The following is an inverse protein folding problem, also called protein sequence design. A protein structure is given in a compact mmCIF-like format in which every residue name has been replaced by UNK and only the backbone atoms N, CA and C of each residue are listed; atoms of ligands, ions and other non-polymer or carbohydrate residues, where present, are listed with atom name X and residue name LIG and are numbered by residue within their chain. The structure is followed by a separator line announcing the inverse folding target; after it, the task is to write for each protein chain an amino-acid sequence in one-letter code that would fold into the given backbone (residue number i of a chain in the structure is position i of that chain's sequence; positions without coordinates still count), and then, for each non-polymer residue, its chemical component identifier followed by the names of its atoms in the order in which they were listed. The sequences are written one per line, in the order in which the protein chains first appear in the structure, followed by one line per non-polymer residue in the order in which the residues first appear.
data_IF_792670900009
#
_entry.id   IF_792670900009
#
_cell.length_a   1.000
_cell.length_b   1.000
_cell.length_c   1.000
_cell.angle_alpha   90.00
_cell.angle_beta   90.00
_cell.angle_gamma   90.00
#
_symmetry.space_group_name_H-M   'P 1'
#
loop_
_entity.id
_entity.type
_entity.pdbx_description
1 polymer ?
#
# COMPACT_ATOMS: atom_id res chain seq x y z
N UNK A 1 54.55 3.78 9.57
CA UNK A 1 52.99 3.43 10.37
C UNK A 1 52.15 3.51 9.27
N UNK A 2 51.73 2.43 9.04
CA UNK A 2 50.63 2.10 7.58
C UNK A 2 49.55 2.32 8.19
N UNK A 3 48.53 2.81 7.90
CA UNK A 3 47.22 3.75 8.27
C UNK A 3 46.46 2.56 7.44
N UNK A 4 45.60 1.43 7.64
CA UNK A 4 44.62 0.84 7.52
C UNK A 4 43.38 0.79 7.34
N UNK A 5 42.91 2.14 6.86
CA UNK A 5 41.71 2.25 7.13
C UNK A 5 40.66 1.44 5.92
N UNK A 6 40.43 0.48 6.71
CA UNK A 6 39.21 -0.60 6.49
C UNK A 6 38.17 0.24 6.28
N UNK A 7 37.77 0.42 5.60
CA UNK A 7 36.56 1.40 5.41
C UNK A 7 35.72 0.08 4.26
N UNK A 8 34.24 -0.49 5.29
CA UNK A 8 33.48 -1.29 4.55
C UNK A 8 32.66 -0.90 3.51
N UNK A 9 33.14 -1.04 1.77
CA UNK A 9 32.46 -0.51 1.16
C UNK A 9 31.13 -0.75 1.54
N UNK A 10 29.85 0.13 1.35
CA UNK A 10 28.80 -0.32 1.49
C UNK A 10 28.22 -1.01 0.11
N UNK A 11 27.80 -2.25 0.44
CA UNK A 11 27.24 -2.91 -0.94
C UNK A 11 26.28 -2.39 -1.95
N UNK A 12 27.22 -2.42 -3.14
CA UNK A 12 26.67 -1.55 -4.20
C UNK A 12 25.96 -2.41 -4.98
N UNK A 13 24.55 -2.36 -4.68
CA UNK A 13 23.53 -3.09 -5.16
C UNK A 13 23.54 -2.17 -6.28
N UNK A 14 23.92 -1.08 -6.99
CA UNK A 14 23.90 0.58 -7.55
C UNK A 14 24.23 -0.60 -8.82
N UNK A 15 25.23 -1.59 -9.09
CA UNK A 15 25.61 -2.12 -10.59
C UNK A 15 25.05 -2.88 -10.76
N UNK A 16 23.66 -3.46 -10.79
CA UNK A 16 23.18 -4.66 -11.02
C UNK A 16 21.71 -4.27 -11.77
N UNK A 17 20.94 -2.75 -11.55
CA UNK A 17 19.51 -2.69 -12.01
C UNK A 17 20.54 -1.52 -12.74
N UNK A 18 19.71 -1.39 -13.87
CA UNK A 18 19.47 0.07 -14.46
C UNK A 18 18.64 1.08 -13.69
N UNK A 19 18.92 2.44 -13.54
CA UNK A 19 18.49 3.41 -12.78
C UNK A 19 17.13 4.09 -13.33
N UNK A 20 16.43 3.50 -14.50
CA UNK A 20 15.34 3.85 -14.35
C UNK A 20 14.25 2.25 -14.28
N UNK A 21 14.66 1.29 -13.78
CA UNK A 21 13.52 -0.08 -13.13
C UNK A 21 14.26 0.24 -11.45
N UNK A 22 15.12 0.90 -11.08
CA UNK A 22 15.21 0.88 -9.83
C UNK A 22 13.82 0.96 -8.83
N UNK A 23 13.27 2.34 -9.47
CA UNK A 23 11.51 2.97 -8.55
C UNK A 23 10.51 1.72 -8.74
N UNK A 24 10.35 1.28 -10.22
CA UNK A 24 9.17 -0.09 -10.28
C UNK A 24 9.50 -1.53 -9.75
N UNK A 25 10.88 -1.46 -9.74
CA UNK A 25 11.32 -2.82 -8.95
C UNK A 25 11.08 -2.78 -7.27
N UNK A 26 11.45 -1.98 -7.02
CA UNK A 26 10.77 -1.18 -5.54
C UNK A 26 9.66 -1.19 -4.86
N UNK A 27 8.58 -0.78 -6.21
CA UNK A 27 7.43 -0.97 -5.84
C UNK A 27 6.57 -1.96 -6.32
N UNK A 28 7.21 -3.01 -6.75
CA UNK A 28 7.29 -4.40 -7.07
C UNK A 28 7.21 -4.90 -5.46
N UNK A 29 8.49 -4.79 -5.22
CA UNK A 29 8.37 -5.88 -3.39
C UNK A 29 7.53 -4.71 -2.89
N UNK A 30 7.22 -3.56 -2.35
CA UNK A 30 6.86 -3.15 -1.97
C UNK A 30 5.05 -3.65 -2.27
N UNK A 31 4.52 -3.84 -3.34
CA UNK A 31 3.51 -4.63 -3.54
C UNK A 31 3.17 -6.03 -3.40
N UNK A 32 4.52 -6.35 -3.04
CA UNK A 32 4.67 -7.74 -2.34
C UNK A 32 3.98 -8.09 -1.24
N UNK A 33 5.27 -7.11 -0.40
CA UNK A 33 4.90 -7.04 1.06
C UNK A 33 3.46 -6.07 1.68
N UNK A 34 3.14 -5.51 1.00
CA UNK A 34 1.30 -5.00 1.32
C UNK A 34 0.21 -5.72 0.88
N UNK A 35 0.65 -6.77 0.22
CA UNK A 35 -0.19 -7.84 -0.32
C UNK A 35 -0.23 -9.04 0.80
N UNK A 36 0.66 -8.41 1.57
CA UNK A 36 0.42 -9.83 2.87
C UNK A 36 -0.66 -9.10 3.83
N UNK A 37 -1.42 -8.07 3.82
CA UNK A 37 -2.29 -7.49 4.58
C UNK A 37 -2.94 -8.22 4.75
N UNK A 38 -4.10 -8.32 3.96
CA UNK A 38 -5.61 -8.61 3.94
C UNK A 38 -5.01 -10.35 4.98
N UNK A 39 -4.11 -11.17 4.32
CA UNK A 39 -3.68 -12.34 5.51
C UNK A 39 -3.29 -12.03 6.62
N UNK A 40 -2.55 -11.28 7.14
CA UNK A 40 -2.49 -10.36 8.63
C UNK A 40 -3.36 -10.02 9.24
N UNK A 41 -4.67 -9.22 8.07
CA UNK A 41 -6.14 -9.03 9.32
C UNK A 41 -7.22 -10.35 9.32
N UNK A 42 -7.03 -11.00 8.48
CA UNK A 42 -7.47 -12.24 8.70
C UNK A 42 -7.09 -13.53 10.05
N UNK A 43 -6.10 -12.88 10.59
CA UNK A 43 -5.86 -13.24 11.64
C UNK A 43 -5.85 -12.22 12.90
N UNK A 44 -6.02 -11.16 12.48
CA UNK A 44 -6.66 -10.42 13.64
C UNK A 44 -7.72 -10.60 14.52
N UNK A 45 -7.78 -10.70 15.81
CA UNK A 45 -9.28 -10.96 16.41
C UNK A 45 -9.51 -9.42 17.02
N UNK A 46 -8.79 -8.53 16.40
CA UNK A 46 -9.50 -7.34 16.93
C UNK A 46 -10.05 -6.60 16.00
N UNK A 47 -10.94 -5.65 16.57
CA UNK A 47 -11.70 -4.75 15.29
C UNK A 47 -11.13 -4.44 14.10
N UNK A 48 -11.37 -4.33 12.80
CA UNK A 48 -10.89 -3.81 11.74
C UNK A 48 -10.06 -2.49 12.27
N UNK A 49 -10.86 -1.28 12.40
CA UNK A 49 -10.14 -0.11 12.25
C UNK A 49 -9.24 0.02 13.50
N UNK A 50 -9.33 -0.48 14.56
CA UNK A 50 -8.24 -0.22 15.78
C UNK A 50 -7.00 -1.21 15.65
N UNK A 51 -7.29 -2.85 14.83
CA UNK A 51 -6.28 -3.17 14.46
C UNK A 51 -5.10 -2.76 13.41
N UNK A 52 -5.83 -1.47 12.65
CA UNK A 52 -5.05 -0.59 11.65
C UNK A 52 -4.24 0.39 12.70
N UNK A 53 -4.77 1.17 13.93
CA UNK A 53 -4.23 2.17 14.68
C UNK A 53 -3.20 0.98 15.48
N UNK A 54 -2.95 0.04 15.95
CA UNK A 54 -2.26 -0.90 16.41
C UNK A 54 -0.81 -1.00 15.59
N UNK A 55 -1.42 -1.48 14.31
CA UNK A 55 -0.44 -1.31 13.46
C UNK A 55 0.74 -0.13 13.33
N UNK A 56 -0.18 1.38 12.95
CA UNK A 56 0.30 2.80 13.23
C UNK A 56 1.67 2.53 14.51
N UNK A 57 0.81 2.18 15.68
CA UNK A 57 1.60 2.36 16.63
C UNK A 57 2.54 1.76 16.99
N UNK A 58 2.66 0.13 16.60
CA UNK A 58 3.55 -0.44 16.68
C UNK A 58 5.20 -0.42 15.70
N UNK A 59 4.76 0.01 14.16
CA UNK A 59 5.33 0.62 13.52
C UNK A 59 6.30 1.66 13.63
N UNK A 60 5.96 2.67 14.39
CA UNK A 60 6.71 3.69 14.35
C UNK A 60 8.27 3.25 15.64
N UNK A 61 7.83 2.06 16.77
CA UNK A 61 9.33 2.54 17.52
C UNK A 61 10.00 0.99 16.23
N UNK A 62 9.90 0.25 15.17
CA UNK A 62 10.41 -0.35 13.93
C UNK A 62 11.26 0.74 13.10
N UNK A 63 10.19 1.99 13.35
CA UNK A 63 10.82 3.09 12.04
C UNK A 63 11.83 3.70 12.71
N UNK A 64 11.77 4.18 14.11
CA UNK A 64 12.79 4.77 15.00
C UNK A 64 14.33 4.19 14.93
N UNK A 65 14.10 2.47 15.00
CA UNK A 65 15.39 1.75 15.51
C UNK A 65 16.04 1.83 14.06
N UNK A 66 15.08 1.84 12.55
CA UNK A 66 15.62 1.48 11.77
C UNK A 66 16.44 2.82 11.18
N UNK A 67 15.63 3.85 11.71
CA UNK A 67 16.46 5.67 11.73
C UNK A 67 17.50 5.37 12.20
N UNK A 68 18.07 4.92 13.22
CA UNK A 68 19.13 5.14 14.47
C UNK A 68 20.06 3.80 13.56
N UNK A 69 20.04 2.94 13.04
CA UNK A 69 20.47 2.02 12.35
C UNK A 69 20.88 2.40 10.94
N UNK A 70 20.46 3.25 10.65
CA UNK A 70 20.36 3.50 9.04
C UNK A 70 20.97 5.09 9.08
N UNK A 71 21.24 5.44 10.15
CA UNK A 71 21.60 6.92 10.47
C UNK A 71 20.76 8.00 9.49
N UNK A 72 19.52 7.75 9.26
CA UNK A 72 17.82 8.62 8.54
C UNK A 72 17.89 9.71 9.43
N UNK A 73 17.82 10.93 8.56
CA UNK A 73 16.96 12.21 9.84
C UNK A 73 15.58 12.12 9.53
N UNK A 74 14.99 11.76 10.37
CA UNK A 74 13.55 12.00 10.74
C UNK A 74 13.19 13.55 10.21
N UNK A 75 13.79 14.44 10.55
CA UNK A 75 13.41 15.67 10.41
C UNK A 75 12.27 16.35 10.47
N UNK A 76 11.52 17.25 10.06
CA UNK A 76 10.30 17.78 10.92
C UNK A 76 9.49 17.57 9.83
N UNK A 77 7.70 17.33 9.97
CA UNK A 77 6.63 17.36 9.17
C UNK A 77 6.18 18.07 8.46
N UNK A 78 5.91 18.52 7.19
CA UNK A 78 5.54 19.16 6.02
C UNK A 78 4.30 18.90 5.86
N UNK A 79 3.08 19.92 5.38
CA UNK A 79 1.20 20.01 5.32
C UNK A 79 1.27 18.76 4.58
N UNK A 80 2.43 18.23 3.48
CA UNK A 80 2.27 17.33 2.90
C UNK A 80 2.04 15.86 3.40
N UNK A 81 3.38 15.57 4.27
CA UNK A 81 3.40 14.32 4.94
C UNK A 81 2.11 14.21 5.97
N UNK A 82 1.90 15.36 6.51
CA UNK A 82 0.44 15.33 7.10
C UNK A 82 -1.18 14.61 6.68
N UNK A 83 -1.12 15.33 5.82
CA UNK A 83 -2.30 15.34 4.63
C UNK A 83 -1.87 13.68 4.05
N UNK A 84 -0.98 13.14 4.01
CA UNK A 84 -0.65 11.99 3.92
C UNK A 84 -1.29 11.29 4.36
N UNK A 85 -0.75 11.29 5.74
CA UNK A 85 -1.44 10.10 6.86
C UNK A 85 -2.59 10.57 6.75
N UNK A 86 -3.39 11.53 6.98
CA UNK A 86 -4.39 11.69 7.25
C UNK A 86 -5.37 10.99 6.17
N UNK A 87 -5.09 11.15 4.89
CA UNK A 87 -5.69 10.35 3.72
C UNK A 87 -5.28 8.94 3.75
N UNK A 88 -4.23 8.52 4.30
CA UNK A 88 -4.38 6.89 4.48
C UNK A 88 -5.04 6.30 5.59
N UNK A 89 -4.52 7.34 6.71
CA UNK A 89 -5.73 6.95 7.82
C UNK A 89 -7.23 6.43 7.32
N UNK A 90 -7.41 7.55 6.79
CA UNK A 90 -9.26 7.32 5.79
C UNK A 90 -9.38 6.15 5.34
N UNK A 91 -8.37 6.14 4.08
CA UNK A 91 -8.86 5.21 2.83
C UNK A 91 -8.58 4.01 3.97
N UNK A 92 -7.38 3.60 5.06
CA UNK A 92 -8.17 2.23 6.02
C UNK A 92 -9.18 2.22 6.26
N UNK A 93 -9.90 3.22 7.19
CA UNK A 93 -11.41 3.11 8.10
C UNK A 93 -12.24 3.03 6.96
N UNK A 94 -12.41 3.88 5.46
CA UNK A 94 -13.71 3.64 4.70
C UNK A 94 -13.20 2.00 4.13
N UNK A 95 -12.23 1.78 3.84
CA UNK A 95 -12.38 0.40 3.08
C UNK A 95 -12.68 -0.84 4.76
N UNK A 96 -12.13 -0.94 5.48
CA UNK A 96 -12.48 -1.66 6.69
C UNK A 96 -14.41 -1.56 6.71
N UNK A 97 -14.87 -0.19 6.99
CA UNK A 97 -15.94 -0.28 6.64
C UNK A 97 -16.98 -1.05 5.82
N UNK A 98 -16.14 -0.93 4.19
CA UNK A 98 -16.48 -1.56 3.51
C UNK A 98 -16.44 -2.73 3.61
N UNK A 99 -15.50 -3.48 3.98
CA UNK A 99 -14.97 -4.93 4.20
C UNK A 99 -16.37 -5.75 5.13
N UNK A 100 -17.45 -5.11 5.99
CA UNK A 100 -18.49 -5.59 6.71
C UNK A 100 -19.38 -5.08 6.01
N UNK A 101 -19.45 -4.64 4.98
CA UNK A 101 -21.03 -4.14 4.09
C UNK A 101 -21.18 -4.55 2.81
N UNK A 102 -20.10 -4.75 2.31
CA UNK A 102 -19.86 -5.51 0.64
C UNK A 102 -18.85 -7.07 0.48
N UNK A 103 -18.83 -7.62 -0.35
CA UNK A 103 -17.32 -8.69 -0.50
C UNK A 103 -16.31 -7.98 -0.62
N UNK A 104 -15.35 -8.91 0.13
CA UNK A 104 -14.32 -8.44 0.06
C UNK A 104 -13.70 -8.23 -1.16
N UNK A 105 -14.09 -9.12 -2.19
CA UNK A 105 -13.24 -8.69 -3.59
C UNK A 105 -14.02 -7.25 -4.12
N UNK A 106 -15.29 -6.81 -4.06
CA UNK A 106 -15.79 -5.25 -4.34
C UNK A 106 -15.15 -4.71 -3.36
N UNK A 107 -14.36 -4.89 -2.32
CA UNK A 107 -14.68 -3.81 -1.29
C UNK A 107 -13.09 -3.41 -1.78
N UNK A 108 -11.97 -4.50 -1.82
CA UNK A 108 -10.83 -4.53 -2.96
C UNK A 108 -10.98 -4.12 -3.89
N UNK A 109 -12.02 -4.18 -5.10
CA UNK A 109 -11.68 -4.23 -6.45
C UNK A 109 -11.74 -2.11 -6.41
N UNK A 110 -12.43 -1.89 -5.65
CA UNK A 110 -12.82 -0.11 -5.73
C UNK A 110 -12.14 0.60 -5.28
N UNK A 111 -11.40 -0.34 -4.37
CA UNK A 111 -9.79 0.45 -3.34
C UNK A 111 -8.90 0.62 -4.93
N UNK A 112 -8.32 -0.74 -5.34
CA UNK A 112 -7.69 -0.53 -6.70
C UNK A 112 -7.93 0.52 -7.08
N UNK A 113 -8.82 0.93 -7.91
CA UNK A 113 -9.12 2.08 -8.60
C UNK A 113 -8.77 3.07 -8.35
N UNK A 114 -8.47 3.53 -6.91
CA UNK A 114 -7.56 4.57 -6.34
C UNK A 114 -6.45 4.30 -6.81
N UNK A 115 -5.61 3.67 -6.76
CA UNK A 115 -4.28 3.19 -7.03
C UNK A 115 -4.10 3.79 -8.61
N UNK A 116 -5.00 3.51 -9.41
CA UNK A 116 -4.79 3.92 -10.97
C UNK A 116 -5.21 5.42 -10.89
N UNK A 117 -6.13 5.78 -10.47
CA UNK A 117 -6.80 7.08 -10.31
C UNK A 117 -5.63 8.41 -10.02
N UNK A 118 -4.80 7.66 -9.41
CA UNK A 118 -3.53 8.80 -8.91
C UNK A 118 -2.61 9.16 -10.22
N UNK A 119 -2.66 8.08 -10.94
CA UNK A 119 -2.00 8.62 -12.39
C UNK A 119 -3.20 9.62 -12.83
N UNK A 120 -4.00 10.26 -12.95
CA UNK A 120 -4.78 11.01 -13.70
C UNK A 120 -4.95 12.78 -12.68
N UNK A 121 -4.89 11.72 -11.33
CA UNK A 121 -4.88 12.84 -10.31
C UNK A 121 -3.27 13.51 -10.50
N UNK A 122 -2.31 13.01 -10.64
CA UNK A 122 -1.01 13.46 -10.67
C UNK A 122 -0.78 14.68 -12.07
N UNK A 123 -1.57 13.85 -13.01
CA UNK A 123 -1.74 15.32 -14.67
C UNK A 123 -2.15 16.06 -14.37
N UNK A 124 -3.41 15.98 -13.26
CA UNK A 124 -4.33 17.04 -13.38
C UNK A 124 -3.80 18.17 -12.45
N UNK A 125 -3.23 17.55 -11.14
CA UNK A 125 -2.53 18.19 -10.17
C UNK A 125 -1.11 18.88 -10.21
N UNK A 126 -0.40 18.04 -10.71
CA UNK A 126 1.45 18.72 -10.78
C UNK A 126 1.56 18.10 -12.15
N UNK A 127 0.45 18.12 -13.38
CA UNK A 127 0.88 18.97 -14.63
C UNK A 127 1.58 17.27 -15.29
N UNK A 128 1.82 16.22 -14.47
CA UNK A 128 2.83 15.20 -15.15
C UNK A 128 1.97 14.07 -16.28
N UNK A 129 2.16 14.35 -17.30
CA UNK A 129 1.33 13.64 -17.94
C UNK A 129 1.54 12.00 -18.36
N UNK A 130 0.61 11.04 -18.01
CA UNK A 130 1.28 10.08 -18.21
C UNK A 130 1.53 9.68 -19.43
N UNK A 131 3.06 8.37 -19.80
CA UNK A 131 3.08 7.56 -20.92
C UNK A 131 1.94 7.60 -21.94
N UNK A 132 1.90 7.54 -23.30
CA UNK A 132 0.93 7.07 -23.89
C UNK A 132 0.44 5.86 -24.01
N UNK A 133 1.39 4.91 -23.19
CA UNK A 133 0.74 3.31 -22.85
C UNK A 133 0.14 2.99 -22.08
N UNK A 134 0.12 4.20 -20.72
CA UNK A 134 -0.11 4.18 -19.75
C UNK A 134 -1.98 3.84 -19.76
N UNK A 135 -2.93 3.83 -20.32
CA UNK A 135 -4.25 4.11 -20.51
C UNK A 135 -4.54 2.50 -20.91
N UNK A 136 -3.72 2.14 -21.67
CA UNK A 136 -4.05 0.94 -21.92
C UNK A 136 -3.08 -0.41 -20.91
N UNK A 137 -2.17 -0.03 -20.80
CA UNK A 137 -1.91 -0.68 -18.69
C UNK A 137 -2.86 -0.50 -17.91
N UNK A 138 -3.19 0.27 -17.63
CA UNK A 138 -4.04 0.42 -16.95
C UNK A 138 -5.37 0.06 -16.92
N UNK A 139 -5.61 0.16 -17.70
CA UNK A 139 -7.04 -0.86 -18.98
C UNK A 139 -6.70 -2.50 -18.10
N UNK A 140 -5.59 -3.11 -18.65
CA UNK A 140 -5.47 -4.04 -18.65
C UNK A 140 -5.20 -4.24 -17.25
N UNK A 141 -4.60 -3.94 -16.39
CA UNK A 141 -4.51 -3.77 -14.81
C UNK A 141 -5.72 -4.13 -14.19
N UNK A 142 -6.47 -3.16 -14.57
CA UNK A 142 -7.53 -2.85 -13.79
C UNK A 142 -9.13 -4.01 -14.21
N UNK A 143 -8.93 -4.17 -15.58
CA UNK A 143 -9.94 -5.34 -16.19
C UNK A 143 -9.35 -6.70 -15.24
N UNK A 144 -8.07 -6.93 -15.24
CA UNK A 144 -7.29 -7.97 -14.24
C UNK A 144 -7.79 -8.23 -12.92
N UNK A 145 -7.58 -7.08 -12.49
CA UNK A 145 -8.11 -6.48 -10.56
C UNK A 145 -9.32 -7.19 -10.87
N UNK A 146 -10.09 -6.70 -11.89
CA UNK A 146 -11.84 -7.16 -11.40
C UNK A 146 -12.11 -8.85 -11.95
N UNK A 147 -11.26 -9.18 -13.09
CA UNK A 147 -11.31 -10.62 -12.80
C UNK A 147 -10.97 -11.70 -11.62
N UNK A 148 -9.79 -11.01 -10.95
CA UNK A 148 -9.59 -11.65 -9.80
C UNK A 148 -10.90 -11.25 -8.37
N UNK A 149 -11.55 -10.07 -8.60
CA UNK A 149 -11.95 -10.01 -7.84
C UNK A 149 -13.42 -11.15 -7.72
N UNK A 150 -14.51 -10.82 -9.10
CA UNK A 150 -15.49 -11.10 -9.44
C UNK A 150 -15.27 -12.43 -9.37
N UNK A 151 -14.07 -13.05 -9.44
CA UNK A 151 -13.72 -14.93 -9.98
C UNK A 151 -14.29 -15.27 -8.39
N UNK A 152 -14.04 -14.57 -7.07
CA UNK A 152 -13.54 -15.14 -5.71
C UNK A 152 -14.61 -15.27 -5.13
N UNK A 153 -15.95 -15.81 -5.44
CA UNK A 153 -17.18 -16.17 -4.99
C UNK A 153 -18.73 -15.64 -5.59
N UNK A 154 -19.62 -16.80 -5.20
CA UNK A 154 -20.94 -16.20 -5.84
C UNK A 154 -21.82 -16.15 -4.87
N UNK A 155 -21.43 -16.38 -3.03
CA UNK A 155 -22.05 -16.01 -2.11
C UNK A 155 -22.06 -14.48 -1.07
N UNK A 156 -21.56 -13.57 -1.82
CA UNK A 156 -21.55 -12.19 -1.37
C UNK A 156 -22.59 -11.01 -2.20
N UNK A 157 -24.01 -11.00 -1.21
CA UNK A 157 -24.37 -10.10 -2.26
C UNK A 157 -23.63 -8.55 -1.52
N UNK A 158 -23.75 -8.09 -3.23
CA UNK A 158 -23.26 -6.71 -3.02
C UNK A 158 -23.95 -5.60 -2.35
N UNK A 159 -23.68 -4.89 -1.46
CA UNK A 159 -23.98 -3.79 -0.67
C UNK A 159 -23.72 -1.97 -1.15
N UNK A 160 -24.29 -1.55 -2.07
CA UNK A 160 -24.78 -0.66 -2.58
C UNK A 160 -23.61 0.37 -1.66
N UNK A 161 -24.08 0.34 -0.38
CA UNK A 161 -23.26 1.16 0.72
C UNK A 161 -21.94 0.95 1.07
N UNK A 162 -21.47 -0.38 0.96
CA UNK A 162 -20.16 -1.05 1.35
C UNK A 162 -19.18 -0.76 0.14
N UNK A 163 -19.71 -0.86 -1.09
CA UNK A 163 -19.22 -0.22 -2.85
C UNK A 163 -19.12 1.04 -2.54
N UNK A 164 -20.00 2.29 -2.21
CA UNK A 164 -20.09 3.64 -1.84
C UNK A 164 -18.62 4.06 -1.06
N UNK A 165 -18.72 3.29 0.03
CA UNK A 165 -17.36 3.32 1.12
C UNK A 165 -16.28 2.83 0.85
N UNK A 166 -16.31 1.98 -0.05
CA UNK A 166 -15.19 1.76 -1.00
C UNK A 166 -14.30 2.42 -2.23
N UNK A 167 -15.63 3.26 -2.76
CA UNK A 167 -15.15 4.43 -3.47
C UNK A 167 -14.71 5.52 -3.38
N UNK A 168 -15.10 5.38 -1.95
CA UNK A 168 -14.53 6.50 -0.82
C UNK A 168 -13.20 6.28 -0.09
N UNK A 169 -12.58 5.20 -0.47
CA UNK A 169 -11.45 4.96 -0.08
C UNK A 169 -10.64 4.67 -0.73
N UNK A 170 -11.19 4.52 -2.03
CA UNK A 170 -10.38 4.97 -3.52
C UNK A 170 -9.89 6.47 -3.82
N UNK A 171 -10.79 7.30 -3.40
CA UNK A 171 -10.74 8.98 -3.39
C UNK A 171 -9.00 8.87 -2.43
N UNK A 172 -9.23 8.36 -1.20
CA UNK A 172 -8.54 8.19 0.39
C UNK A 172 -6.90 8.21 -0.49
N UNK A 173 -6.69 6.68 -1.12
CA UNK A 173 -5.87 6.28 -1.57
C UNK A 173 -5.12 7.10 -3.06
N UNK A 174 -6.21 7.64 -3.71
CA UNK A 174 -5.64 8.40 -4.34
C UNK A 174 -5.00 9.97 -3.83
N UNK A 175 -5.42 9.80 -2.27
CA UNK A 175 -4.78 11.38 -2.06
C UNK A 175 -3.74 11.25 -1.31
N UNK A 176 -3.82 10.19 -0.80
CA UNK A 176 -2.49 9.50 0.11
C UNK A 176 -1.33 9.15 -0.89
N UNK A 177 -1.37 8.78 -1.95
CA UNK A 177 -0.46 8.47 -3.05
C UNK A 177 0.03 9.60 -3.55
N UNK A 178 -0.99 10.69 -3.86
CA UNK A 178 -0.57 12.27 -4.07
C UNK A 178 0.15 12.77 -3.55
N UNK A 179 -0.29 13.15 -2.51
CA UNK A 179 0.54 13.66 -1.35
C UNK A 179 1.79 13.08 -0.95
N UNK A 180 1.70 12.39 -0.91
CA UNK A 180 2.99 11.51 -0.61
C UNK A 180 4.22 11.60 -2.21
N UNK A 181 3.83 11.44 -3.30
CA UNK A 181 4.54 11.86 -4.40
C UNK A 181 4.84 13.33 -4.30
N UNK A 182 4.17 14.33 -3.52
CA UNK A 182 4.39 15.74 -3.34
C UNK A 182 5.45 15.98 -2.29
N UNK A 183 5.37 15.20 -1.35
CA UNK A 183 6.48 15.62 -0.54
C UNK A 183 7.55 14.65 -0.39
N UNK A 184 7.52 13.51 -1.63
CA UNK A 184 8.60 13.02 -1.79
C UNK A 184 9.60 13.90 -2.61
N UNK A 185 9.13 15.04 -2.75
CA UNK A 185 9.99 15.83 -4.08
C UNK A 185 11.00 16.73 -3.26
N UNK A 186 10.57 16.85 -1.65
CA UNK A 186 10.93 17.91 -0.51
C UNK A 186 12.27 17.01 0.39
N UNK A 187 11.64 15.53 0.71
CA UNK A 187 11.77 14.72 1.71
C UNK A 187 12.39 13.76 1.70
N UNK A 188 13.37 13.04 2.39
CA UNK A 188 13.64 11.37 2.13
C UNK A 188 12.53 10.45 2.30
N UNK A 189 13.11 9.67 1.86
CA UNK A 189 11.41 8.23 1.81
C UNK A 189 11.36 7.99 3.25
N UNK A 190 12.63 7.71 3.88
CA UNK A 190 12.42 7.61 5.50
C UNK A 190 11.89 8.39 6.29
N UNK A 191 12.14 9.57 6.24
CA UNK A 191 11.28 10.84 6.34
C UNK A 191 9.81 10.52 6.25
N UNK A 192 9.36 10.47 5.25
CA UNK A 192 8.08 10.56 4.59
C UNK A 192 7.18 9.45 4.84
N UNK A 193 7.92 7.97 5.45
CA UNK A 193 6.63 6.46 5.89
C UNK A 193 6.95 7.47 7.34
N UNK A 194 7.99 7.80 8.23
CA UNK A 194 7.57 7.89 9.60
C UNK A 194 6.46 9.03 9.58
N UNK A 195 6.60 10.40 9.22
CA UNK A 195 5.30 10.97 9.37
C UNK A 195 4.05 11.22 9.12
N UNK A 196 4.33 10.43 7.90
CA UNK A 196 2.92 10.01 7.60
C UNK A 196 2.15 8.81 8.16
N UNK A 197 2.83 7.54 8.81
CA UNK A 197 2.69 6.72 9.89
C UNK A 197 2.06 7.31 11.45
N UNK A 198 2.68 8.40 11.88
CA UNK A 198 2.84 9.35 13.01
C UNK A 198 1.34 10.25 12.56
N UNK A 199 1.00 10.61 11.83
CA UNK A 199 -0.48 11.39 10.92
C UNK A 199 -1.19 10.50 11.18
N UNK A 200 -1.10 9.49 10.65
CA UNK A 200 -2.32 8.36 11.02
C UNK A 200 -3.13 7.71 12.32
N UNK A 201 -2.47 7.76 13.03
CA UNK A 201 -2.42 7.49 14.55
C UNK A 201 -3.87 8.24 14.58
N UNK A 202 -3.80 9.23 14.59
CA UNK A 202 -4.56 10.11 15.70
C UNK A 202 -5.75 10.11 14.67
N UNK A 203 -6.27 10.06 13.30
CA UNK A 203 -7.15 10.21 12.36
C UNK A 203 -7.70 8.46 12.66
N UNK A 204 -7.11 7.52 12.74
CA UNK A 204 -7.64 6.02 13.08
C UNK A 204 -8.29 6.19 14.48
N UNK A 205 -7.75 6.52 15.33
CA UNK A 205 -8.20 6.48 16.94
C UNK A 205 -9.63 6.92 16.93
N UNK A 206 -9.41 8.54 16.40
CA UNK A 206 -10.99 9.00 16.32
C UNK A 206 -11.82 8.44 15.93
N UNK A 207 -11.76 8.08 14.65
CA UNK A 207 -12.67 6.68 13.34
C UNK A 207 -12.66 6.03 14.84
N UNK A 208 -11.89 4.71 14.61
CA UNK A 208 -12.04 4.08 16.01
C UNK A 208 -13.28 3.93 16.73
N UNK A 209 -12.68 5.48 17.72
CA UNK A 209 -13.57 5.86 18.66
C UNK A 209 -15.06 5.86 18.21
N UNK A 210 -15.00 6.57 17.35
CA UNK A 210 -16.89 7.03 16.74
C UNK A 210 -17.68 6.00 16.43
N UNK A 211 -16.59 4.88 16.18
CA UNK A 211 -17.47 3.23 15.62
C UNK A 211 -17.35 2.73 17.07
N UNK A 212 -17.39 3.27 18.02
CA UNK A 212 -17.54 2.25 19.48
C UNK A 212 -16.41 1.31 19.76
N UNK A 213 -15.08 0.93 18.57
CA UNK A 213 -14.43 -0.44 18.58
C UNK A 213 -13.85 -0.30 20.09
N UNK A 214 -13.24 -1.36 20.66
CA UNK A 214 -12.40 -1.63 21.86
C UNK A 214 -10.87 -1.15 21.42
N UNK A 215 -10.28 -0.13 22.23
CA UNK A 215 -8.93 0.39 22.32
C UNK A 215 -7.93 -1.34 22.64
N UNK A 216 -8.26 -2.02 23.53
CA UNK A 216 -7.15 -2.54 23.69
C UNK A 216 -7.79 -3.82 23.58
N UNK A 217 -6.92 -5.11 23.54
CA UNK A 217 -7.54 -6.36 23.33
C UNK A 217 -7.71 -6.89 24.72
N UNK A 218 -8.56 -8.18 24.74
CA UNK A 218 -8.70 -8.71 26.01
C UNK A 218 -7.45 -9.73 26.50
N UNK A 219 -6.88 -10.29 25.16
CA UNK A 219 -5.28 -11.13 25.69
C UNK A 219 -4.27 -10.47 24.43
N UNK A 220 -3.32 -10.46 25.29
CA UNK A 220 -1.80 -9.86 24.58
C UNK A 220 -1.63 -10.54 23.46
N UNK A 221 -1.95 -11.68 23.34
CA UNK A 221 -1.56 -12.50 22.00
C UNK A 221 -2.53 -11.82 20.75
N UNK A 222 -3.69 -10.76 21.14
CA UNK A 222 -4.41 -10.25 19.62
C UNK A 222 -3.19 -9.09 19.20
N UNK A 223 -2.45 -9.00 19.90
CA UNK A 223 -1.25 -7.92 19.04
C UNK A 223 -0.56 -8.51 18.10
N UNK A 224 -0.65 -9.94 17.85
CA UNK A 224 0.35 -10.52 16.94
C UNK A 224 -0.11 -10.04 15.60
N UNK A 225 -0.91 -10.07 15.24
CA UNK A 225 -1.82 -9.61 14.14
C UNK A 225 -1.26 -8.18 13.92
N UNK A 226 -1.27 -7.23 14.30
CA UNK A 226 -0.64 -5.63 14.43
C UNK A 226 0.61 -5.64 14.23
N UNK A 227 1.16 -6.20 15.16
CA UNK A 227 2.17 -6.53 14.90
C UNK A 227 3.49 -7.04 13.73
N UNK A 228 2.32 -8.12 12.79
CA UNK A 228 3.01 -8.68 11.81
C UNK A 228 2.54 -7.15 10.55
N UNK A 229 1.58 -6.84 10.91
CA UNK A 229 1.15 -5.76 9.99
C UNK A 229 2.08 -4.27 9.96
N UNK A 230 2.66 -4.27 11.08
CA UNK A 230 2.89 -3.05 11.50
C UNK A 230 4.63 -3.27 11.08
N UNK A 231 5.34 -4.36 10.50
CA UNK A 231 6.64 -5.06 10.36
C UNK A 231 6.31 -5.09 8.66
N UNK A 232 5.60 -5.93 8.48
CA UNK A 232 5.77 -6.41 6.99
C UNK A 232 5.18 -5.46 5.86
N UNK A 233 3.79 -4.85 6.19
CA UNK A 233 2.79 -4.08 5.64
C UNK A 233 3.18 -2.71 5.93
N UNK A 234 3.13 -2.28 7.17
CA UNK A 234 3.71 -0.70 7.14
C UNK A 234 5.25 -0.47 7.27
N UNK A 235 5.67 -0.77 7.80
CA UNK A 235 7.47 -0.56 7.89
C UNK A 235 7.77 -0.98 6.57
N UNK A 236 7.99 -1.83 6.21
CA UNK A 236 8.63 -2.55 5.06
C UNK A 236 7.56 -1.92 3.74
N UNK A 237 6.51 -2.45 3.55
CA UNK A 237 5.40 -2.16 2.58
C UNK A 237 5.10 -0.94 2.11
N UNK A 238 4.80 -0.04 3.44
CA UNK A 238 4.40 1.00 3.07
C UNK A 238 6.06 2.01 3.03
N UNK A 239 6.61 1.52 3.68
CA UNK A 239 8.09 3.03 3.64
C UNK A 239 8.91 2.08 2.41
N UNK A 240 8.71 1.04 1.70
CA UNK A 240 9.20 0.80 0.47
C UNK A 240 8.59 1.64 -0.55
N UNK A 241 7.38 1.63 -0.27
CA UNK A 241 6.15 2.61 -1.67
C UNK A 241 6.33 3.90 -1.53
N UNK A 242 6.26 4.40 -0.48
CA UNK A 242 6.82 5.68 -0.09
C UNK A 242 8.37 6.19 -0.76
N UNK A 243 9.21 5.22 -0.35
CA UNK A 243 10.40 5.49 -1.47
C UNK A 243 10.38 5.57 -2.55
N UNK A 244 10.29 4.42 -3.34
CA UNK A 244 9.82 4.11 -4.77
C UNK A 244 8.88 5.02 -5.80
N UNK A 245 7.74 5.77 -5.04
CA UNK A 245 6.81 6.69 -5.50
C UNK A 245 7.88 8.47 -5.87
N UNK A 246 9.08 8.25 -4.93
CA UNK A 246 9.94 9.68 -5.15
C UNK A 246 10.99 9.19 -6.31
N UNK A 247 10.87 7.76 -7.07
CA UNK A 247 12.32 7.25 -8.33
C UNK A 247 11.31 6.66 -9.41
N UNK A 248 9.66 7.30 -9.36
CA UNK A 248 9.14 7.09 -10.69
C UNK A 248 7.90 8.05 -10.57
N UNK A 249 7.08 7.59 -11.54
CA UNK A 249 6.07 8.79 -12.04
C UNK A 249 4.83 7.87 -10.92
N UNK A 250 3.78 8.68 -10.53
CA UNK A 250 2.65 8.26 -9.86
C UNK A 250 1.55 7.41 -10.87
N UNK A 251 1.43 7.38 -11.94
CA UNK A 251 1.10 6.83 -13.26
C UNK A 251 1.40 5.26 -13.18
N UNK A 252 2.84 5.33 -13.59
CA UNK A 252 3.43 3.95 -12.68
C UNK A 252 3.53 2.66 -11.54
N UNK A 253 3.06 4.08 -11.06
CA UNK A 253 3.50 2.98 -9.42
C UNK A 253 1.65 2.46 -9.31
N UNK A 254 1.06 3.52 -9.29
CA UNK A 254 -0.70 3.17 -9.45
C UNK A 254 -0.67 2.10 -10.09
N UNK A 255 -0.41 1.81 -11.42
CA UNK A 255 -0.38 0.26 -11.98
C UNK A 255 0.11 -0.78 -11.18
N UNK A 256 1.53 -0.51 -11.12
CA UNK A 256 2.28 -1.68 -10.27
C UNK A 256 1.33 -1.92 -8.63
N UNK A 257 0.46 -1.04 -7.97
CA UNK A 257 0.54 -1.56 -7.20
C UNK A 257 -0.66 -2.37 -7.24
N UNK A 258 -1.79 -2.65 -8.23
CA UNK A 258 -2.16 -3.79 -8.59
C UNK A 258 -1.82 -5.11 -8.51
N UNK A 259 -0.60 -5.46 -8.40
CA UNK A 259 0.08 -6.67 -8.17
C UNK A 259 -0.68 -7.26 -6.66
N UNK A 260 -1.07 -6.32 -5.67
CA UNK A 260 -1.31 -6.63 -4.31
C UNK A 260 -2.31 -7.89 -4.23
N UNK A 261 -3.27 -7.93 -5.05
CA UNK A 261 -4.24 -8.63 -5.52
C UNK A 261 -3.91 -9.99 -5.68
N UNK A 262 -3.19 -10.02 -6.73
CA UNK A 262 -1.87 -11.47 -7.30
C UNK A 262 -1.34 -11.81 -6.02
N UNK A 263 -0.83 -11.18 -5.27
CA UNK A 263 -0.06 -11.50 -4.07
C UNK A 263 -0.59 -12.27 -3.01
N UNK A 264 -2.00 -11.51 -2.67
CA UNK A 264 -3.06 -12.04 -1.63
C UNK A 264 -3.77 -13.40 -2.38
N UNK A 265 -3.97 -13.35 -2.96
CA UNK A 265 -4.46 -14.82 -3.90
C UNK A 265 -3.65 -15.91 -4.16
N UNK A 266 -2.28 -15.79 -4.32
CA UNK A 266 -1.22 -16.50 -4.47
C UNK A 266 -0.74 -17.35 -3.24
N UNK A 267 -0.94 -16.32 -1.83
CA UNK A 267 -0.66 -16.55 -0.51
C UNK A 267 -2.24 -17.31 0.08
N UNK A 268 -2.88 -17.15 0.04
CA UNK A 268 -4.06 -17.50 0.49
C UNK A 268 -4.82 -18.87 -0.11
N UNK A 269 -4.09 -19.13 -1.39
CA UNK A 269 -4.30 -20.92 -1.85
C UNK A 269 -3.83 -21.47 -1.16
N UNK A 270 -2.37 -21.64 -0.79
CA UNK A 270 -1.49 -22.59 0.20
C UNK A 270 -1.97 -22.52 2.00
N UNK A 271 -2.30 -21.18 2.06
CA UNK A 271 -2.38 -21.17 3.62
C UNK A 271 -4.04 -21.48 4.06
N UNK A 272 -4.69 -21.28 3.30
CA UNK A 272 -6.22 -21.10 3.46
C UNK A 272 -7.40 -22.28 2.06
N UNK A 273 -6.47 -23.24 1.87
CA UNK A 273 -6.88 -23.81 0.60
C UNK A 273 -7.95 -23.45 -0.35
N UNK A 274 -7.67 -21.88 -0.56
CA UNK A 274 -8.70 -21.40 -1.15
C UNK A 274 -7.93 -21.01 -3.04
N UNK A 275 -8.26 -22.02 -3.84
CA UNK A 275 -8.17 -22.18 -5.04
C UNK A 275 -8.33 -21.16 -5.41
N UNK A 276 -7.47 -20.67 -6.73
CA UNK A 276 -7.72 -20.18 -8.05
C UNK A 276 -8.77 -20.09 -8.85
N UNK A 277 -9.75 -19.96 -9.43
CA UNK A 277 -10.13 -19.57 -10.81
C UNK A 277 -9.70 -20.06 -11.15
N UNK A 278 -10.06 -20.60 -12.64
CA UNK A 278 -9.21 -19.90 -14.21
C UNK A 278 -9.97 -18.33 -14.40
N UNK A 279 -10.75 -18.32 -14.27
CA UNK A 279 -11.40 -16.24 -14.22
C UNK A 279 -9.64 -15.36 -13.42
N UNK A 280 -9.70 -15.93 -12.48
CA UNK A 280 -8.82 -15.48 -10.93
C UNK A 280 -7.21 -15.26 -11.78
N UNK A 281 -6.94 -16.54 -12.37
CA UNK A 281 -5.70 -16.69 -13.60
C UNK A 281 -5.16 -15.88 -14.24
N UNK A 282 -6.60 -16.11 -15.04
CA UNK A 282 -6.77 -14.79 -16.28
C UNK A 282 -6.56 -13.69 -15.83
N UNK A 283 -7.29 -12.93 -14.94
CA UNK A 283 -7.00 -11.55 -14.09
C UNK A 283 -5.57 -11.44 -13.58
N UNK A 284 -4.91 -12.57 -12.88
CA UNK A 284 -3.34 -12.13 -12.56
C UNK A 284 -2.68 -11.83 -13.45
N UNK A 285 -2.67 -12.91 -14.86
CA UNK A 285 -1.92 -12.43 -15.70
C UNK A 285 -2.15 -10.91 -16.69
N UNK A 286 -3.22 -10.77 -16.80
CA UNK A 286 -3.62 -9.61 -16.96
C UNK A 286 -3.47 -8.26 -16.17
N UNK A 287 -3.10 -8.17 -15.14
CA UNK A 287 -2.61 -7.56 -13.72
C UNK A 287 -1.04 -7.23 -14.61
N UNK A 288 -0.26 -8.55 -14.66
CA UNK A 288 0.98 -8.84 -14.55
C UNK A 288 1.44 -8.36 -15.97
N UNK A 289 0.77 -8.08 -17.19
CA UNK A 289 1.06 -7.43 -18.12
C UNK A 289 0.30 -6.05 -18.32
N UNK A 290 -0.06 -5.50 -17.55
CA UNK A 290 -0.56 -4.37 -17.73
C UNK A 290 0.68 -3.76 -16.92
N UNK A 291 1.13 -3.86 -15.56
CA UNK A 291 2.44 -3.63 -15.48
C UNK A 291 3.74 -3.63 -15.95
N UNK A 292 3.67 -4.74 -17.01
CA UNK A 292 5.22 -4.68 -17.96
C UNK A 292 4.79 -3.96 -18.71
N UNK A 293 3.95 -3.57 -19.19
CA UNK A 293 3.35 -2.52 -20.38
C UNK A 293 3.35 -1.10 -19.86
N UNK A 294 3.40 -1.07 -18.35
CA UNK A 294 3.54 0.20 -17.55
C UNK A 294 4.97 1.09 -17.50
N UNK A 295 5.64 -0.25 -16.91
CA UNK A 295 6.78 -0.20 -16.77
C UNK A 295 7.88 -0.06 -18.44
N UNK A 296 7.12 0.14 -19.95
CA UNK A 296 7.67 0.18 -20.90
C UNK A 296 7.43 1.42 -21.63
N UNK A 297 6.58 2.19 -21.10
CA UNK A 297 5.69 3.63 -21.26
C UNK A 297 7.00 4.49 -21.19
N UNK A 298 7.95 5.10 -22.14
CA UNK A 298 8.77 6.11 -21.84
C UNK A 298 8.16 7.83 -22.37
#
# INVERSE_FOLDING_TARGET
MSNNNNQIAPLQLGAIVPANLKGPLILVLAAVCIGLAPIGLRFSTMEPTITAVWRFVFAVPVLVVTALIFKQPIGRPNKALIAAGVFFSLDMCFWHLALVRTSVANATFFVNLGSVAVGLAAWLVLKQRPSISWPVAALFATAGAAAMAFGASEDSASDLTGDSLALIAAACITGYLLFATIARSSVSGFQAIFWITISAIPVGLIFALILGEEIFPHHYSDFAAPLFLAFFAQALGQGLLVYGVGLTTPSIGGVILLIQPVIAGLIAWPLFGEELALIQMAGAALILFGVWLAGRGK
#
